data_IF_425287776077
#
_entry.id   IF_425287776077
#
_cell.length_a   1.000
_cell.length_b   1.000
_cell.length_c   1.000
_cell.angle_alpha   90.00
_cell.angle_beta   90.00
_cell.angle_gamma   90.00
#
_symmetry.space_group_name_H-M   'P 1'
#
loop_
_entity.id
_entity.type
_entity.pdbx_description
1 polymer ?
#
# COMPACT_ATOMS: atom_id res chain seq x y z
N UNK A 1 12.45 9.85 9.57
CA UNK A 1 11.17 10.14 9.53
C UNK A 1 10.80 11.45 9.26
N UNK A 2 11.10 12.45 9.93
CA UNK A 2 10.80 13.67 9.25
C UNK A 2 11.23 14.15 7.96
N UNK A 3 12.22 13.74 7.71
CA UNK A 3 12.38 13.50 5.55
C UNK A 3 11.50 13.04 5.11
N UNK A 4 10.73 11.85 5.52
CA UNK A 4 9.96 11.06 4.52
C UNK A 4 8.91 12.09 4.48
N UNK A 5 8.19 12.07 5.62
CA UNK A 5 7.01 12.60 6.00
C UNK A 5 6.93 14.32 5.47
N UNK A 6 7.90 14.69 5.18
CA UNK A 6 8.06 16.30 4.22
C UNK A 6 8.37 16.18 3.19
N UNK A 7 8.94 15.20 2.55
CA UNK A 7 8.48 14.86 1.35
C UNK A 7 7.30 14.94 0.33
N UNK A 8 7.70 15.26 -0.59
CA UNK A 8 6.29 14.95 -1.72
C UNK A 8 5.83 13.86 -2.30
N UNK A 9 4.92 13.93 -2.26
CA UNK A 9 4.29 12.25 -3.18
C UNK A 9 4.94 12.54 -4.68
N UNK A 10 5.67 11.18 -5.02
CA UNK A 10 6.28 11.14 -6.10
C UNK A 10 6.27 9.59 -6.76
N UNK A 11 7.24 9.17 -7.60
CA UNK A 11 7.05 7.82 -8.27
C UNK A 11 7.35 7.13 -7.31
N UNK A 12 8.05 7.38 -6.48
CA UNK A 12 8.53 6.40 -5.59
C UNK A 12 8.20 6.24 -3.83
N UNK A 13 7.50 7.51 -3.92
CA UNK A 13 6.82 7.67 -2.46
C UNK A 13 5.12 8.02 -2.50
N UNK A 14 4.52 7.61 -2.19
CA UNK A 14 2.74 7.39 -1.46
C UNK A 14 2.21 7.87 -0.44
N UNK A 15 1.61 8.28 0.20
CA UNK A 15 0.50 9.06 1.47
C UNK A 15 -0.59 8.23 1.60
N UNK A 16 -1.05 7.37 2.51
CA UNK A 16 -2.71 7.22 2.83
C UNK A 16 -2.82 7.17 4.30
N UNK A 17 -3.75 7.57 4.36
CA UNK A 17 -4.31 8.23 5.30
C UNK A 17 -4.49 7.14 6.60
N UNK A 18 -5.16 6.02 6.20
CA UNK A 18 -5.59 4.99 6.74
C UNK A 18 -5.30 3.87 5.96
N UNK A 19 -4.96 2.28 6.16
CA UNK A 19 -5.12 1.19 4.94
C UNK A 19 -6.75 1.05 5.20
N UNK A 20 -7.70 0.83 6.08
CA UNK A 20 -9.36 0.49 5.69
C UNK A 20 -10.26 1.53 6.40
N UNK A 21 -9.79 2.17 7.25
CA UNK A 21 -10.38 2.98 7.73
C UNK A 21 -11.02 4.38 6.93
N UNK A 22 -12.49 4.28 6.34
CA UNK A 22 -13.21 5.84 5.92
C UNK A 22 -12.86 6.48 6.89
N UNK A 23 -11.66 7.46 6.95
CA UNK A 23 -12.34 8.71 7.78
C UNK A 23 -13.50 9.58 7.43
N UNK A 24 -14.40 9.73 6.64
CA UNK A 24 -15.19 10.34 6.74
C UNK A 24 -16.32 9.21 7.16
N UNK A 25 -16.57 8.34 6.68
CA UNK A 25 -18.10 7.37 7.26
C UNK A 25 -17.64 7.26 8.67
N UNK A 26 -16.52 7.22 8.72
CA UNK A 26 -16.48 6.52 10.32
C UNK A 26 -16.22 5.28 10.42
N UNK A 27 -15.93 3.88 9.61
CA UNK A 27 -15.89 2.89 9.45
C UNK A 27 -15.50 1.87 8.41
N UNK A 28 -15.35 0.57 8.26
CA UNK A 28 -13.97 -0.01 7.53
C UNK A 28 -14.92 -0.10 6.20
N UNK A 29 -13.83 0.21 5.57
CA UNK A 29 -13.58 0.17 3.64
C UNK A 29 -13.41 -0.11 3.03
N UNK A 30 -14.23 -1.57 1.91
CA UNK A 30 -13.38 -1.86 0.97
C UNK A 30 -12.69 -1.02 -0.20
N UNK A 31 -12.89 0.13 -0.30
CA UNK A 31 -12.62 1.00 -1.01
C UNK A 31 -11.08 1.84 -0.72
N UNK A 32 -11.33 2.36 0.63
CA UNK A 32 -10.01 2.68 1.24
C UNK A 32 -9.11 1.52 1.05
N UNK A 33 -9.29 0.43 1.70
CA UNK A 33 -8.15 -0.99 1.07
C UNK A 33 -8.08 -1.11 0.10
N UNK A 34 -8.69 -0.89 -0.97
CA UNK A 34 -8.50 -1.59 -2.06
C UNK A 34 -7.15 -0.43 -3.21
N UNK A 35 -7.63 1.13 -2.68
CA UNK A 35 -6.68 2.09 -2.83
C UNK A 35 -5.31 2.03 -2.07
N UNK A 36 -5.53 1.13 -1.24
CA UNK A 36 -3.98 1.18 -0.28
C UNK A 36 -3.43 0.38 -1.38
N UNK A 37 -3.83 -0.92 -1.49
CA UNK A 37 -3.21 -2.30 -2.12
C UNK A 37 -2.69 -1.91 -3.35
N UNK A 38 -4.05 -1.24 -4.47
CA UNK A 38 -3.53 -1.15 -5.33
C UNK A 38 -2.14 -0.34 -5.75
N UNK A 39 -1.63 0.50 -4.33
CA UNK A 39 -0.42 1.10 -4.40
C UNK A 39 0.92 0.15 -4.61
N UNK A 40 0.65 -0.84 -3.57
CA UNK A 40 1.34 -1.67 -2.91
C UNK A 40 2.17 -2.25 -4.73
N UNK A 41 0.54 -2.87 -5.64
CA UNK A 41 0.59 -3.48 -6.73
C UNK A 41 1.39 -2.83 -7.35
N UNK A 42 1.18 -1.44 -7.82
CA UNK A 42 1.89 -0.35 -8.62
C UNK A 42 3.14 -0.23 -8.22
N UNK A 43 3.88 -0.63 -7.22
CA UNK A 43 5.27 -0.41 -6.88
C UNK A 43 5.55 -1.33 -7.13
N UNK A 44 5.18 -2.73 -6.76
CA UNK A 44 6.05 -4.19 -7.17
C UNK A 44 5.98 -4.25 -8.73
N UNK A 45 5.22 -3.30 -9.50
CA UNK A 45 5.33 -3.75 -10.83
C UNK A 45 6.03 -2.77 -11.44
N UNK A 46 6.61 -1.49 -10.74
CA UNK A 46 6.94 -0.54 -11.53
C UNK A 46 8.47 -0.44 -10.84
N UNK A 47 9.07 -1.33 -9.74
CA UNK A 47 10.42 -1.32 -9.57
C UNK A 47 10.71 -0.97 -8.15
N UNK A 48 9.90 0.09 -7.57
CA UNK A 48 10.36 0.48 -6.06
C UNK A 48 8.93 1.35 -5.80
N UNK A 49 9.18 1.33 -4.40
CA UNK A 49 8.47 2.82 -3.57
C UNK A 49 7.91 2.40 -2.18
N UNK A 50 7.85 3.70 -1.30
CA UNK A 50 7.10 3.67 -0.20
C UNK A 50 5.92 4.14 -0.15
N UNK A 51 5.00 3.28 0.52
CA UNK A 51 3.84 3.14 0.95
C UNK A 51 3.73 4.16 2.31
N UNK A 52 3.51 5.06 2.95
CA UNK A 52 3.27 5.12 4.18
C UNK A 52 1.83 5.73 4.44
N UNK A 53 1.04 4.58 5.57
CA UNK A 53 0.28 4.23 5.97
C UNK A 53 0.06 5.33 7.21
N UNK A 54 -1.02 6.16 7.47
CA UNK A 54 -1.13 6.65 8.68
C UNK A 54 -0.66 8.31 8.83
N UNK A 55 -1.12 8.84 6.98
CA UNK A 55 -0.31 10.07 7.22
C UNK A 55 -1.41 10.81 5.83
N UNK A 56 -1.97 11.75 6.58
CA UNK A 56 -3.11 12.22 4.88
C UNK A 56 -2.03 13.12 4.06
N UNK A 57 -2.83 13.23 2.61
CA UNK A 57 -2.46 14.45 1.54
C UNK A 57 -2.20 15.69 1.75
N UNK A 58 -2.05 16.34 2.99
CA UNK A 58 -2.21 17.58 3.55
C UNK A 58 -0.89 17.10 4.08
N UNK A 59 0.21 16.18 4.37
CA UNK A 59 1.39 15.64 4.91
C UNK A 59 0.97 15.53 6.85
N UNK A 60 -0.32 15.57 7.34
CA UNK A 60 -0.35 15.50 8.78
C UNK A 60 -0.27 14.09 9.00
N UNK A 61 0.45 14.06 10.18
CA UNK A 61 0.12 12.53 10.95
C UNK A 61 -1.36 12.13 11.07
N UNK A 62 -1.84 11.53 10.86
CA UNK A 62 -3.13 10.97 11.60
C UNK A 62 -3.01 9.56 12.39
N UNK A 63 -2.17 9.04 11.96
CA UNK A 63 -1.65 7.59 12.72
C UNK A 63 -2.74 6.57 12.43
N UNK A 64 -2.19 5.39 12.67
CA UNK A 64 -3.04 3.86 12.77
C UNK A 64 -4.39 3.65 14.04
N UNK A 65 -4.71 4.68 14.67
CA UNK A 65 -5.40 4.56 15.63
C UNK A 65 -6.51 4.45 15.04
N UNK A 66 -7.23 4.74 14.08
CA UNK A 66 -8.50 4.58 13.41
C UNK A 66 -8.52 3.17 12.55
N UNK A 67 -6.84 2.39 12.11
CA UNK A 67 -7.07 1.41 11.59
C UNK A 67 -7.58 0.37 12.66
N UNK A 68 -6.57 0.73 13.95
CA UNK A 68 -6.52 -0.40 15.28
C UNK A 68 -8.15 -0.20 15.01
N UNK A 69 -8.84 0.54 15.69
CA UNK A 69 -9.97 0.73 15.84
C UNK A 69 -11.31 -0.25 15.20
N UNK A 70 -10.95 -1.06 14.23
CA UNK A 70 -11.35 -1.56 13.19
C UNK A 70 -11.31 -3.50 13.92
N UNK A 71 -10.34 -3.48 14.80
CA UNK A 71 -9.76 -4.56 15.19
C UNK A 71 -10.67 -4.76 16.91
N UNK A 72 -10.80 -6.17 17.29
CA UNK A 72 -11.22 -6.11 18.24
C UNK A 72 -9.83 -5.71 19.52
N UNK A 73 -10.92 -5.07 20.62
CA UNK A 73 -10.17 -4.50 21.77
C UNK A 73 -8.79 -4.89 22.33
N UNK A 74 -8.63 -6.82 22.59
CA UNK A 74 -7.37 -7.55 22.19
C UNK A 74 -6.22 -7.43 21.36
N UNK A 75 -6.28 -6.66 20.06
CA UNK A 75 -6.10 -7.23 19.04
C UNK A 75 -5.46 -5.62 18.54
N UNK A 76 -5.60 -4.13 18.97
CA UNK A 76 -5.54 -2.64 18.68
C UNK A 76 -3.92 -3.18 18.88
N UNK A 77 -3.33 -3.80 18.23
CA UNK A 77 -1.58 -3.77 18.48
C UNK A 77 -1.17 -3.40 16.87
N UNK A 78 0.42 -3.05 17.03
CA UNK A 78 0.99 -2.86 15.85
C UNK A 78 0.89 -3.80 15.31
N UNK A 79 1.20 -5.47 15.92
CA UNK A 79 1.62 -6.23 15.77
C UNK A 79 0.08 -7.02 14.50
N UNK A 80 -0.77 -7.11 15.26
CA UNK A 80 -1.53 -6.90 14.76
C UNK A 80 -2.13 -6.26 13.32
N UNK A 81 -1.77 -4.94 13.38
CA UNK A 81 -2.35 -4.26 11.94
C UNK A 81 -1.05 -4.67 10.92
N UNK A 82 -0.04 -5.10 11.53
CA UNK A 82 1.20 -5.56 10.59
C UNK A 82 0.80 -7.13 9.91
N UNK A 83 0.61 -8.14 10.80
CA UNK A 83 -0.68 -9.33 10.75
C UNK A 83 -1.79 -9.03 9.87
N UNK A 84 -2.04 -8.14 9.83
CA UNK A 84 -3.67 -8.02 9.06
C UNK A 84 -3.39 -7.66 7.50
N UNK A 85 -2.07 -6.43 7.50
CA UNK A 85 -1.85 -5.83 6.19
C UNK A 85 -1.53 -7.30 5.02
N UNK A 86 0.12 -8.06 5.96
CA UNK A 86 0.35 -8.89 5.56
C UNK A 86 -0.79 -9.85 4.83
N UNK A 87 -1.81 -10.12 5.69
CA UNK A 87 -2.88 -11.20 5.30
C UNK A 87 -3.19 -10.73 4.23
N UNK A 88 -3.77 -9.26 4.19
CA UNK A 88 -4.06 -8.72 2.92
C UNK A 88 -3.73 -8.54 1.44
N UNK A 89 -2.06 -8.37 1.30
CA UNK A 89 -0.96 -8.68 0.68
C UNK A 89 -1.14 -10.09 0.25
N UNK A 90 -1.30 -11.12 0.97
CA UNK A 90 -1.39 -12.77 0.69
C UNK A 90 -2.20 -12.66 -0.07
N UNK A 91 -3.79 -12.17 0.11
CA UNK A 91 -5.05 -12.92 0.08
C UNK A 91 -5.41 -12.40 -1.39
N UNK A 92 -4.81 -10.84 -1.40
CA UNK A 92 -5.23 -10.23 -2.93
C UNK A 92 -4.29 -10.07 -3.81
N UNK A 93 -3.06 -9.82 -3.44
CA UNK A 93 -1.63 -10.01 -4.17
C UNK A 93 -0.68 -11.09 -4.71
N UNK A 94 -0.59 -11.99 -3.64
CA UNK A 94 0.33 -12.74 -3.61
C UNK A 94 1.24 -13.06 -2.46
N UNK A 95 1.36 -14.54 -1.82
CA UNK A 95 2.79 -14.30 -0.78
C UNK A 95 3.91 -14.57 -1.52
N UNK A 96 4.11 -14.87 -3.03
CA UNK A 96 5.29 -15.00 -3.67
C UNK A 96 6.17 -13.35 -3.71
N UNK A 97 5.44 -12.26 -3.61
CA UNK A 97 5.67 -10.70 -3.29
C UNK A 97 7.00 -10.58 -2.18
N UNK A 98 6.68 -11.34 -0.65
CA UNK A 98 7.25 -11.22 0.50
C UNK A 98 8.87 -11.12 0.47
N UNK A 99 9.18 -10.82 -0.49
CA UNK A 99 11.19 -10.88 -0.80
C UNK A 99 11.02 -9.56 -1.11
N UNK A 100 9.87 -9.33 -1.81
CA UNK A 100 9.97 -7.88 -2.47
C UNK A 100 9.76 -6.33 -1.78
N UNK A 101 9.28 -6.96 -0.52
CA UNK A 101 8.61 -5.83 0.67
C UNK A 101 9.49 -5.60 1.69
N UNK A 102 9.58 -4.86 2.37
CA UNK A 102 9.27 -4.66 3.92
C UNK A 102 8.24 -3.84 4.54
N UNK A 103 8.03 -4.32 5.97
CA UNK A 103 6.96 -3.30 6.63
C UNK A 103 7.92 -2.99 7.85
N UNK A 104 7.88 -2.08 8.06
CA UNK A 104 8.29 -1.12 9.21
C UNK A 104 7.21 0.09 10.06
N UNK A 105 7.33 0.67 11.22
CA UNK A 105 7.22 0.94 11.43
C UNK A 105 7.52 2.96 12.35
N UNK A 106 7.15 3.71 12.26
CA UNK A 106 7.77 4.64 13.13
C UNK A 106 6.62 5.50 13.44
N UNK A 107 7.12 6.38 14.75
CA UNK A 107 6.26 7.28 15.56
C UNK A 107 6.68 8.70 15.06
N UNK A 108 5.46 9.10 15.08
CA UNK A 108 6.08 10.74 14.63
C UNK A 108 4.87 11.65 15.39
N UNK A 109 4.78 12.28 16.15
CA UNK A 109 4.04 13.03 16.92
C UNK A 109 2.94 12.68 18.08
N UNK A 110 4.07 11.17 18.45
CA UNK A 110 3.27 10.17 19.39
C UNK A 110 2.24 9.21 18.82
N UNK A 111 2.14 9.60 17.35
CA UNK A 111 1.18 8.79 16.69
C UNK A 111 1.75 7.66 16.07
N UNK A 112 1.95 6.62 15.92
CA UNK A 112 2.31 4.96 15.26
C UNK A 112 1.80 5.39 13.61
N UNK A 113 2.91 5.01 12.52
CA UNK A 113 2.39 5.16 11.16
C UNK A 113 3.39 3.67 10.57
N UNK A 114 2.69 2.99 10.02
CA UNK A 114 3.22 2.17 9.04
C UNK A 114 4.11 2.64 7.45
N UNK A 115 5.12 1.85 7.13
CA UNK A 115 5.78 1.98 6.18
C UNK A 115 6.02 0.67 5.25
N UNK A 116 5.70 0.67 4.26
CA UNK A 116 5.59 -0.87 3.24
C UNK A 116 6.60 -0.23 2.18
N UNK A 117 8.15 -0.40 2.55
CA UNK A 117 8.91 -0.43 1.30
C UNK A 117 9.14 -1.50 0.00
N UNK A 118 8.68 -1.40 -0.98
CA UNK A 118 8.66 -1.88 -1.75
C UNK A 118 10.46 -1.77 -2.54
N UNK A 119 11.33 -2.66 -1.89
CA UNK A 119 12.87 -2.44 -2.07
C UNK A 119 13.23 -3.07 -3.76
N UNK A 120 12.05 -3.73 -4.99
CA UNK A 120 12.82 -4.11 -5.90
C UNK A 120 11.33 -4.69 -6.68
N UNK A 121 11.68 -4.80 -7.88
CA UNK A 121 10.38 -5.32 -8.61
C UNK A 121 9.65 -6.44 -8.19
N UNK A 122 8.77 -7.08 -8.44
CA UNK A 122 8.15 -8.07 -8.35
C UNK A 122 8.83 -9.16 -9.14
N UNK A 123 8.75 -10.66 -8.52
CA UNK A 123 9.95 -11.36 -9.37
C UNK A 123 8.77 -12.22 -10.57
N UNK A 124 7.83 -11.81 -10.42
CA UNK A 124 6.88 -11.88 -11.69
C UNK A 124 5.79 -10.16 -11.77
N UNK A 125 5.11 -10.48 -12.84
CA UNK A 125 3.77 -9.23 -12.37
C UNK A 125 2.55 -9.37 -11.47
N UNK A 126 2.27 -8.55 -10.96
CA UNK A 126 1.87 -8.66 -9.77
C UNK A 126 0.45 -7.94 -10.38
N UNK A 127 -0.94 -8.45 -9.58
CA UNK A 127 -2.01 -8.34 -9.79
C UNK A 127 -3.06 -8.09 -8.29
N UNK A 128 -4.14 -7.03 -8.32
CA UNK A 128 -4.77 -6.91 -7.49
C UNK A 128 -5.79 -8.05 -7.37
N UNK A 129 -6.64 -8.61 -7.04
CA UNK A 129 -7.52 -9.11 -7.19
C UNK A 129 -8.40 -8.73 -6.17
N UNK A 130 -9.69 -8.64 -7.11
CA UNK A 130 -10.91 -7.96 -6.17
C UNK A 130 -12.03 -8.47 -6.89
N UNK A 131 -12.68 -9.67 -6.20
CA UNK A 131 -13.68 -11.07 -6.24
C UNK A 131 -12.91 -11.69 -7.72
N UNK A 132 -13.92 -11.28 -8.86
CA UNK A 132 -13.37 -12.17 -9.65
C UNK A 132 -12.75 -11.42 -10.66
N UNK A 133 -12.40 -10.16 -10.48
CA UNK A 133 -11.57 -9.58 -11.30
C UNK A 133 -10.11 -9.46 -10.59
N UNK A 134 -8.74 -9.22 -11.83
CA UNK A 134 -7.70 -8.92 -11.62
C UNK A 134 -6.90 -7.65 -12.31
N UNK A 135 -6.80 -6.77 -11.70
CA UNK A 135 -6.38 -5.58 -11.96
C UNK A 135 -5.15 -5.30 -11.68
N UNK A 136 -4.03 -4.84 -12.97
CA UNK A 136 -2.61 -4.57 -13.23
C UNK A 136 -2.35 -3.10 -13.28
N UNK A 137 -1.79 -2.79 -11.77
CA UNK A 137 -1.63 -1.20 -12.02
C UNK A 137 0.08 -0.83 -11.73
N UNK A 138 0.38 0.02 -12.50
CA UNK A 138 1.74 0.68 -12.58
C UNK A 138 1.92 2.23 -11.79
N UNK A 139 2.89 2.63 -11.57
CA UNK A 139 3.24 3.93 -11.36
C UNK A 139 3.71 4.63 -13.15
N UNK A 140 3.11 5.85 -13.47
CA UNK A 140 3.44 6.41 -14.26
C UNK A 140 3.39 8.13 -13.16
N UNK A 141 4.90 8.50 -12.96
CA UNK A 141 5.11 9.97 -12.76
C UNK A 141 4.88 9.61 -11.36
N UNK A 142 3.63 10.45 -11.04
CA UNK A 142 3.31 10.44 -9.46
C UNK A 142 1.73 9.73 -9.47
N UNK A 143 1.21 9.22 -10.72
CA UNK A 143 -0.06 8.54 -10.54
C UNK A 143 -0.21 6.96 -10.54
N UNK A 144 -0.64 6.40 -9.95
CA UNK A 144 -0.82 4.98 -10.07
C UNK A 144 -2.21 4.73 -11.30
N UNK A 145 -1.82 3.58 -12.95
CA UNK A 145 -2.59 3.85 -13.29
C UNK A 145 -2.48 2.11 -13.35
N UNK A 146 -4.42 2.46 -14.20
CA UNK A 146 -4.62 0.91 -14.06
C UNK A 146 -4.43 0.35 -15.87
N UNK A 147 -3.77 -0.83 -16.34
CA UNK A 147 -3.64 -0.94 -17.39
C UNK A 147 -4.02 -2.22 -17.75
N UNK A 148 -4.71 -2.08 -19.12
CA UNK A 148 -5.55 -3.06 -19.26
C UNK A 148 -5.21 -3.47 -20.88
N UNK A 149 -5.76 -4.98 -21.62
CA UNK A 149 -5.70 -5.81 -22.86
C UNK A 149 -4.22 -5.62 -22.56
N UNK A 150 -4.31 -5.39 -24.31
CA UNK A 150 -2.52 -4.79 -24.56
C UNK A 150 -1.51 -4.27 -23.80
N UNK A 151 -1.75 -3.13 -23.17
CA UNK A 151 -1.01 -2.66 -22.63
C UNK A 151 -0.35 -3.25 -21.38
N UNK A 152 -0.90 -4.36 -21.16
CA UNK A 152 -0.37 -5.54 -19.89
C UNK A 152 0.13 -6.39 -20.58
N UNK A 153 0.24 -6.93 -21.32
CA UNK A 153 1.33 -7.63 -22.30
C UNK A 153 2.47 -6.98 -22.81
N UNK A 154 2.31 -6.01 -23.42
CA UNK A 154 3.24 -5.25 -23.80
C UNK A 154 4.40 -4.57 -22.42
N UNK A 155 3.70 -4.05 -21.59
CA UNK A 155 4.19 -3.51 -20.32
C UNK A 155 5.24 -4.73 -19.51
N UNK A 156 4.55 -5.97 -19.46
CA UNK A 156 5.27 -7.08 -19.18
C UNK A 156 6.75 -7.70 -20.24
N UNK A 157 6.19 -7.31 -21.46
CA UNK A 157 7.51 -7.73 -22.25
C UNK A 157 8.87 -7.02 -22.23
N UNK A 158 8.69 -6.13 -21.58
CA UNK A 158 9.34 -5.02 -21.92
C UNK A 158 10.52 -5.10 -19.96
N UNK A 159 9.46 -5.64 -19.28
CA UNK A 159 9.69 -5.14 -17.78
C UNK A 159 10.60 -6.49 -17.39
N UNK A 160 10.23 -7.77 -17.38
CA UNK A 160 10.37 -9.29 -17.12
C UNK A 160 10.69 -9.91 -17.62
N UNK A 161 11.31 -9.59 -18.76
CA UNK A 161 12.51 -10.06 -19.50
C UNK A 161 14.30 -10.81 -18.98
#
# INVERSE_FOLDING_TARGET
>A
MEQIIQADEGQDLEYKSTLQFDLKEGTKSKFVRKATLKTIVAFLNSGSGSLVIGVSDDKKVVGLEHDLSTMSPERQSREWFQQTLVNLINEQIGSEFAPSYSIRFARHEGKLVCIVDVKYRGPKPAYLKDNEAREFYVRTSNVTKQLKGDEIANYINTHWR
#
